data_IF_818492774250
#
_entry.id   IF_818492774250
#
_cell.length_a   1.000
_cell.length_b   1.000
_cell.length_c   1.000
_cell.angle_alpha   90.00
_cell.angle_beta   90.00
_cell.angle_gamma   90.00
#
_symmetry.space_group_name_H-M   'P 1'
#
loop_
_entity.id
_entity.type
_entity.pdbx_description
1 polymer ?
#
# COMPACT_ATOMS: atom_id res chain seq x y z
N UNK A 1 -33.58 32.10 14.54
CA UNK A 1 -32.43 32.25 15.30
C UNK A 1 -31.80 31.09 15.39
N UNK A 2 -32.75 30.10 15.44
CA UNK A 2 -32.46 28.55 15.18
C UNK A 2 -31.20 27.79 13.93
N UNK A 3 -31.50 28.65 12.85
CA UNK A 3 -30.50 28.22 11.35
C UNK A 3 -28.73 28.27 12.02
N UNK A 4 -28.58 29.01 12.45
CA UNK A 4 -27.19 29.40 12.79
C UNK A 4 -26.59 28.18 13.52
N UNK A 5 -27.65 27.82 14.80
CA UNK A 5 -26.93 26.68 15.65
C UNK A 5 -26.88 25.49 15.50
N UNK A 6 -28.08 25.21 14.54
CA UNK A 6 -28.24 23.85 13.60
C UNK A 6 -26.56 23.66 12.90
N UNK A 7 -26.50 24.68 11.96
CA UNK A 7 -25.22 24.73 11.44
C UNK A 7 -23.83 24.59 12.61
N UNK A 8 -23.92 25.38 13.04
CA UNK A 8 -22.88 25.22 14.33
C UNK A 8 -22.73 23.81 14.84
N UNK A 9 -23.51 23.12 14.84
CA UNK A 9 -23.84 21.89 15.36
C UNK A 9 -22.89 20.93 14.60
N UNK A 10 -23.43 20.94 12.85
CA UNK A 10 -22.91 19.85 12.09
C UNK A 10 -21.35 20.20 11.93
N UNK A 11 -20.78 21.44 11.68
CA UNK A 11 -19.61 22.09 11.75
C UNK A 11 -18.80 21.46 12.91
N UNK A 12 -19.33 21.32 14.02
CA UNK A 12 -18.80 20.96 15.25
C UNK A 12 -18.41 19.50 15.38
N UNK A 13 -19.64 19.01 14.81
CA UNK A 13 -19.01 17.12 14.46
C UNK A 13 -18.36 16.66 13.63
N UNK A 14 -18.36 17.72 12.36
CA UNK A 14 -17.28 17.40 11.30
C UNK A 14 -16.13 17.54 11.73
N UNK A 15 -15.91 19.06 12.32
CA UNK A 15 -14.79 18.87 12.41
C UNK A 15 -14.25 17.81 14.15
N UNK A 16 -15.00 17.47 14.96
CA UNK A 16 -14.79 16.31 15.99
C UNK A 16 -14.30 14.99 15.49
N UNK A 17 -15.15 14.57 14.43
CA UNK A 17 -14.84 13.74 13.40
C UNK A 17 -13.30 13.50 12.46
N UNK A 18 -13.26 14.81 12.34
CA UNK A 18 -11.68 14.55 11.20
C UNK A 18 -10.78 15.01 11.95
N UNK A 19 -11.14 15.29 13.75
CA UNK A 19 -10.22 15.08 14.29
C UNK A 19 -9.90 14.08 14.85
N UNK A 20 -11.03 12.93 15.26
CA UNK A 20 -10.61 11.56 15.21
C UNK A 20 -9.99 10.86 14.36
N UNK A 21 -10.40 10.81 13.32
CA UNK A 21 -9.62 10.51 12.12
C UNK A 21 -7.96 10.89 12.34
N UNK A 22 -7.52 11.90 12.76
CA UNK A 22 -6.09 12.07 12.35
C UNK A 22 -5.65 11.46 13.58
N UNK A 23 -6.21 11.04 14.97
CA UNK A 23 -5.71 10.87 16.28
C UNK A 23 -5.14 8.94 15.91
N UNK A 24 -6.49 8.94 15.13
CA UNK A 24 -6.35 7.01 14.78
C UNK A 24 -5.36 7.11 14.01
N UNK A 25 -4.96 7.89 13.00
CA UNK A 25 -4.10 7.80 11.52
C UNK A 25 -2.75 7.74 12.49
N UNK A 26 -2.22 8.98 13.11
CA UNK A 26 -1.25 9.18 14.21
C UNK A 26 -0.57 7.74 14.83
N UNK A 27 -1.93 7.46 15.19
CA UNK A 27 -1.56 6.51 16.59
C UNK A 27 -1.01 5.04 15.42
N UNK A 28 -1.92 4.89 15.12
CA UNK A 28 -1.35 4.14 13.30
C UNK A 28 0.03 3.81 13.17
N UNK A 29 0.68 4.92 12.95
CA UNK A 29 1.47 5.74 12.11
C UNK A 29 2.42 5.18 13.46
N UNK A 30 2.57 5.36 14.46
CA UNK A 30 3.11 5.18 15.95
C UNK A 30 3.37 3.98 16.12
N UNK A 31 2.43 2.83 16.12
CA UNK A 31 2.58 1.54 16.45
C UNK A 31 3.85 1.14 15.21
N UNK A 32 3.05 1.30 13.84
CA UNK A 32 4.50 1.08 13.02
C UNK A 32 5.85 1.84 12.80
N UNK A 33 6.08 2.33 13.25
CA UNK A 33 7.55 3.42 13.88
C UNK A 33 7.80 2.38 15.14
N UNK A 34 7.25 2.15 15.63
CA UNK A 34 7.89 1.78 17.17
C UNK A 34 8.11 -0.15 16.52
N UNK A 35 7.18 -0.42 16.11
CA UNK A 35 7.61 -1.84 15.49
C UNK A 35 9.31 -2.20 14.76
N UNK A 36 9.02 -0.75 13.82
CA UNK A 36 10.11 -0.97 12.91
C UNK A 36 11.52 -0.91 13.74
N UNK A 37 11.46 0.21 14.98
CA UNK A 37 12.36 0.33 15.87
C UNK A 37 12.60 -0.98 16.49
N UNK A 38 11.89 -1.29 17.39
CA UNK A 38 12.13 -2.66 17.67
C UNK A 38 12.82 -3.97 16.70
N UNK A 39 12.29 -3.85 15.41
CA UNK A 39 13.27 -4.34 14.36
C UNK A 39 14.85 -4.11 14.05
N UNK A 40 14.65 -2.90 14.07
CA UNK A 40 15.98 -2.15 14.20
C UNK A 40 17.45 -2.56 15.19
N UNK A 41 16.62 -2.53 16.66
CA UNK A 41 17.53 -3.08 17.53
C UNK A 41 17.38 -4.18 17.41
N UNK A 42 17.34 -5.28 17.03
CA UNK A 42 17.18 -6.53 17.09
C UNK A 42 18.12 -6.54 16.02
N UNK A 43 17.73 -6.08 14.28
CA UNK A 43 19.18 -6.26 13.66
C UNK A 43 20.56 -5.66 14.50
N UNK A 44 20.00 -4.83 15.17
CA UNK A 44 21.36 -4.19 15.58
C UNK A 44 22.13 -5.34 16.78
N UNK A 45 21.40 -5.84 17.67
CA UNK A 45 21.94 -7.13 18.31
C UNK A 45 22.61 -8.33 17.31
N UNK A 46 21.92 -8.47 16.60
CA UNK A 46 22.66 -9.45 15.95
C UNK A 46 23.77 -8.89 15.12
N UNK A 47 23.61 -7.91 14.49
CA UNK A 47 25.39 -6.89 13.76
C UNK A 47 26.25 -7.33 15.59
N UNK A 48 26.12 -7.16 16.50
CA UNK A 48 27.04 -7.42 17.34
C UNK A 48 26.95 -8.57 17.98
N UNK A 49 26.29 -9.50 17.81
CA UNK A 49 26.77 -10.92 18.40
C UNK A 49 27.31 -11.23 17.17
N UNK A 50 27.08 -11.14 15.99
CA UNK A 50 28.06 -11.40 14.70
C UNK A 50 29.90 -11.79 14.93
N UNK A 51 30.26 -10.66 15.69
CA UNK A 51 31.14 -10.48 15.64
C UNK A 51 32.13 -8.93 15.15
N UNK A 52 32.73 -7.88 15.91
CA UNK A 52 32.86 -6.64 15.10
C UNK A 52 33.93 -7.02 13.96
N UNK A 53 34.26 -8.10 13.36
CA UNK A 53 34.81 -7.96 11.96
C UNK A 53 34.35 -9.04 11.31
N UNK A 54 33.15 -8.53 10.60
CA UNK A 54 32.22 -9.20 9.70
C UNK A 54 30.98 -7.99 10.05
N UNK A 55 31.70 -6.76 9.18
CA UNK A 55 30.64 -5.83 9.02
C UNK A 55 29.68 -6.30 7.53
N UNK A 56 28.16 -5.94 8.16
CA UNK A 56 27.30 -6.20 7.38
C UNK A 56 27.40 -5.62 5.91
N UNK A 57 26.70 -6.15 5.05
CA UNK A 57 27.14 -6.01 3.74
C UNK A 57 26.47 -4.45 3.41
N UNK A 58 25.66 -4.16 4.45
CA UNK A 58 24.76 -2.95 3.90
C UNK A 58 25.34 -1.93 5.01
N UNK A 59 26.39 -1.95 6.15
CA UNK A 59 27.63 -1.65 7.11
C UNK A 59 28.53 -0.78 6.87
N UNK A 60 29.21 -1.79 5.52
CA UNK A 60 30.40 -1.24 4.83
C UNK A 60 30.33 -0.44 4.65
N UNK A 61 31.67 0.67 4.62
CA UNK A 61 31.05 1.93 3.58
C UNK A 61 32.09 1.69 2.49
N UNK A 62 31.62 2.13 1.46
CA UNK A 62 31.57 1.54 0.09
C UNK A 62 33.43 1.67 0.00
N UNK A 63 34.20 2.69 0.46
CA UNK A 63 35.25 3.14 -0.15
C UNK A 63 36.34 2.37 0.91
N UNK A 64 35.58 2.12 1.84
CA UNK A 64 36.17 0.41 2.63
C UNK A 64 36.70 -0.69 2.36
N UNK A 65 35.69 -1.08 1.44
CA UNK A 65 35.46 -2.52 1.33
C UNK A 65 36.89 -2.93 0.09
N UNK A 66 37.10 -4.38 0.24
CA UNK A 66 38.07 -5.32 -0.42
C UNK A 66 37.12 -5.02 -1.75
N UNK A 67 37.47 -5.48 -3.37
CA UNK A 67 37.46 -6.15 -4.26
C UNK A 67 36.03 -7.46 -4.25
N UNK A 68 36.54 -8.34 -3.80
CA UNK A 68 35.81 -9.35 -2.98
C UNK A 68 34.87 -9.16 -1.99
N UNK A 69 34.89 -8.03 -1.13
CA UNK A 69 33.36 -7.82 -0.23
C UNK A 69 33.00 -7.43 -1.50
N UNK A 70 33.15 -6.60 -1.97
CA UNK A 70 32.27 -5.24 -3.14
C UNK A 70 31.58 -6.63 -3.66
N UNK A 71 32.42 -7.66 -4.59
CA UNK A 71 31.22 -8.86 -5.37
C UNK A 71 30.31 -9.34 -4.09
N UNK A 72 30.37 -9.66 -2.90
CA UNK A 72 29.74 -10.52 -2.16
C UNK A 72 28.32 -9.29 -1.82
N UNK A 73 29.05 -8.07 -1.87
CA UNK A 73 27.72 -7.40 -1.62
C UNK A 73 26.91 -7.22 -2.62
N UNK A 74 27.35 -6.80 -3.80
CA UNK A 74 26.44 -6.84 -5.17
C UNK A 74 25.43 -7.98 -5.27
N UNK A 75 26.16 -9.14 -5.09
CA UNK A 75 25.62 -10.67 -4.52
C UNK A 75 24.15 -10.54 -4.39
N UNK A 76 24.45 -10.44 -2.78
CA UNK A 76 23.66 -9.39 -1.72
C UNK A 76 22.48 -8.72 -1.98
N UNK A 77 22.91 -7.96 -2.73
CA UNK A 77 21.85 -6.86 -3.48
C UNK A 77 20.67 -7.15 -4.84
N UNK A 78 21.66 -7.82 -5.66
CA UNK A 78 20.42 -8.23 -6.60
C UNK A 78 19.58 -9.41 -6.03
N UNK A 79 20.11 -10.41 -4.91
CA UNK A 79 19.29 -11.60 -4.60
C UNK A 79 17.90 -10.36 -3.26
N UNK A 80 18.39 -9.58 -2.63
CA UNK A 80 16.87 -8.71 -2.00
C UNK A 80 16.31 -8.15 -3.02
N UNK A 81 16.94 -7.92 -4.40
CA UNK A 81 16.11 -6.97 -5.14
C UNK A 81 15.37 -8.41 -6.11
N UNK A 82 15.65 -9.52 -5.93
CA UNK A 82 14.92 -10.42 -6.62
C UNK A 82 14.13 -10.70 -5.79
N UNK A 83 13.97 -10.97 -4.55
CA UNK A 83 13.09 -11.36 -3.72
C UNK A 83 12.23 -10.19 -3.40
N UNK A 84 12.09 -8.88 -3.43
CA UNK A 84 11.40 -8.08 -2.78
C UNK A 84 10.60 -7.89 -4.25
N UNK A 85 10.99 -7.81 -5.65
CA UNK A 85 10.13 -8.06 -6.93
C UNK A 85 9.44 -9.46 -6.94
N UNK A 86 9.85 -10.72 -6.36
CA UNK A 86 9.10 -11.82 -6.30
C UNK A 86 7.93 -11.31 -5.86
N UNK A 87 7.69 -10.61 -4.47
CA UNK A 87 7.26 -10.56 -3.11
C UNK A 87 6.07 -9.64 -3.71
N UNK A 88 6.63 -8.48 -4.66
CA UNK A 88 5.56 -7.89 -4.94
C UNK A 88 4.82 -8.16 -6.13
N UNK A 89 5.18 -9.28 -7.10
CA UNK A 89 4.69 -10.10 -8.29
C UNK A 89 3.18 -11.19 -7.40
N UNK A 90 3.97 -11.77 -6.57
CA UNK A 90 2.81 -12.36 -5.37
C UNK A 90 1.70 -11.65 -5.10
N UNK A 91 2.18 -10.48 -4.22
CA UNK A 91 1.02 -9.77 -3.89
C UNK A 91 0.00 -9.08 -5.22
N UNK A 92 0.62 -9.16 -6.48
CA UNK A 92 -0.14 -8.45 -7.48
C UNK A 92 -1.24 -9.40 -8.02
N UNK A 93 -0.78 -11.22 -8.14
CA UNK A 93 -1.20 -12.16 -8.57
C UNK A 93 -2.73 -12.74 -7.40
N UNK A 94 -2.06 -12.15 -6.39
CA UNK A 94 -3.57 -12.57 -5.28
C UNK A 94 -4.37 -11.37 -5.56
N UNK A 95 -4.34 -10.04 -6.07
CA UNK A 95 -5.17 -9.49 -6.34
C UNK A 95 -6.45 -9.32 -7.71
N UNK A 96 -5.20 -9.94 -8.53
CA UNK A 96 -6.12 -10.50 -9.95
C UNK A 96 -6.87 -11.66 -9.87
N UNK A 97 -6.61 -11.99 -9.06
CA UNK A 97 -7.51 -13.79 -8.86
C UNK A 97 -9.04 -13.55 -8.23
N UNK A 98 -8.88 -12.15 -7.37
CA UNK A 98 -10.37 -11.77 -7.14
C UNK A 98 -11.26 -11.27 -7.85
N UNK A 99 -11.63 -11.40 -9.27
CA UNK A 99 -11.97 -11.15 -9.85
C UNK A 99 -12.64 -12.17 -11.25
N UNK A 100 -13.60 -12.92 -10.60
CA UNK A 100 -14.07 -13.82 -11.43
C UNK A 100 -15.32 -14.16 -10.75
N UNK A 101 -16.14 -13.23 -11.54
CA UNK A 101 -17.70 -13.56 -11.16
C UNK A 101 -18.85 -12.72 -10.96
N UNK A 102 -18.87 -11.61 -11.96
CA UNK A 102 -20.15 -10.69 -11.95
C UNK A 102 -20.76 -11.39 -12.89
N UNK A 103 -21.28 -12.63 -12.36
CA UNK A 103 -22.62 -12.86 -13.65
C UNK A 103 -23.44 -11.65 -13.87
N UNK A 104 -23.44 -11.15 -15.35
CA UNK A 104 -24.49 -10.77 -16.41
C UNK A 104 -25.57 -11.23 -15.78
N UNK A 105 -26.83 -10.47 -15.11
CA UNK A 105 -27.68 -10.85 -15.48
C UNK A 105 -28.62 -9.29 -15.83
N UNK A 106 -29.07 -9.16 -17.03
CA UNK A 106 -30.14 -8.33 -17.56
C UNK A 106 -31.01 -9.23 -18.67
N UNK A 107 -31.96 -9.32 -18.46
CA UNK A 107 -32.94 -8.19 -19.28
C UNK A 107 -34.17 -8.10 -18.34
N UNK A 108 -34.31 -7.08 -18.01
CA UNK A 108 -35.82 -6.33 -18.49
C UNK A 108 -35.97 -4.80 -18.32
N UNK A 109 -36.31 -3.62 -19.37
CA UNK A 109 -37.05 -2.41 -19.28
C UNK A 109 -37.91 -2.53 -20.04
N UNK A 110 -39.28 -3.07 -19.46
CA UNK A 110 -40.62 -2.92 -20.45
C UNK A 110 -40.35 -1.30 -20.95
N UNK A 111 -41.15 -1.49 -21.93
CA UNK A 111 -41.02 -0.31 -23.13
C UNK A 111 -42.52 0.24 -22.63
N UNK A 112 -42.95 1.29 -22.35
CA UNK A 112 -43.82 2.16 -22.76
C UNK A 112 -44.02 3.66 -22.93
N UNK A 113 -44.85 4.63 -23.38
CA UNK A 113 -44.36 5.39 -24.78
C UNK A 113 -45.05 6.60 -24.36
N UNK A 114 -43.81 7.43 -24.20
CA UNK A 114 -44.16 9.04 -24.68
C UNK A 114 -42.34 9.40 -24.27
N UNK A 115 -42.20 10.22 -26.02
CA UNK A 115 -41.11 11.66 -25.74
C UNK A 115 -39.53 11.04 -25.96
N UNK A 116 -39.36 11.09 -27.23
CA UNK A 116 -38.26 11.46 -27.79
C UNK A 116 -36.90 10.33 -26.78
N UNK A 117 -36.10 10.39 -27.91
CA UNK A 117 -34.97 9.11 -27.36
C UNK A 117 -34.38 8.06 -28.00
N UNK A 118 -34.12 7.84 -29.55
CA UNK A 118 -33.73 6.78 -30.50
C UNK A 118 -31.84 6.90 -29.78
N UNK A 119 -31.62 5.18 -30.11
CA UNK A 119 -30.50 4.78 -30.38
C UNK A 119 -29.34 4.92 -29.37
N UNK A 120 -28.81 3.64 -29.17
CA UNK A 120 -28.67 2.49 -29.63
C UNK A 120 -27.12 1.87 -28.52
N UNK A 121 -26.88 0.65 -27.96
CA UNK A 121 -26.20 0.02 -27.37
C UNK A 121 -24.90 -0.13 -28.13
N UNK A 122 -23.56 0.01 -27.68
CA UNK A 122 -22.52 -0.18 -28.71
C UNK A 122 -22.12 -1.54 -28.75
N UNK A 123 -21.72 -1.56 -30.12
CA UNK A 123 -20.60 -2.90 -30.18
C UNK A 123 -19.46 -2.21 -31.28
N UNK A 124 -18.05 -2.78 -30.95
CA UNK A 124 -17.14 -2.35 -31.76
C UNK A 124 -16.02 -1.46 -31.02
N UNK A 125 -15.61 -2.03 -30.76
CA UNK A 125 -14.09 -1.70 -30.62
C UNK A 125 -13.20 -3.21 -30.18
N UNK A 126 -12.96 -4.17 -31.58
CA UNK A 126 -11.87 -4.93 -31.42
C UNK A 126 -11.47 -4.41 -33.13
N UNK A 127 -9.83 -5.24 -33.02
CA UNK A 127 -8.32 -4.68 -33.85
C UNK A 127 -7.99 -3.68 -33.33
#
# INVERSE_FOLDING_TARGET
MENNEYTHQIMEVHRKMRIADLIQLFNELLIQLEALKERHKLLENISKTRGNNQEFWWNASLDELDVNELKQTYASMAELHMTITNHLKERRNTFDASSYSAQETNPNFDTNPSGLGSYAFPPGYGH
#
